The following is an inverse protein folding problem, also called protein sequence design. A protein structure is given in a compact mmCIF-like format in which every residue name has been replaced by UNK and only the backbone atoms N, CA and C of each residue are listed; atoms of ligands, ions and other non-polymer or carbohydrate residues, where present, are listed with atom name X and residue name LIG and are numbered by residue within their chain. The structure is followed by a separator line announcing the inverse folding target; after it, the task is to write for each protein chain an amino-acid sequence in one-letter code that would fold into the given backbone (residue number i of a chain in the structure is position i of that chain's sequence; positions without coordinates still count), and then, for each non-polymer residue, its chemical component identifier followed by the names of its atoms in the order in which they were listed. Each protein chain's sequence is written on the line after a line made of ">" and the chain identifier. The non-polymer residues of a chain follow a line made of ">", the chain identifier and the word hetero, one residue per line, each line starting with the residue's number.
data_IF_110307389644
#
_entry.id   IF_110307389644
#
_cell.length_a   1.000
_cell.length_b   1.000
_cell.length_c   1.000
_cell.angle_alpha   90.00
_cell.angle_beta   90.00
_cell.angle_gamma   90.00
#
_symmetry.space_group_name_H-M   'P 1'
#
loop_
_entity.id
_entity.type
_entity.pdbx_description
1 polymer ?
#
# COMPACT_ATOMS: atom_id res chain seq x y z
N UNK A 1 27.94 10.43 -10.58
CA UNK A 1 26.92 10.94 -11.24
C UNK A 1 26.66 12.17 -10.19
N UNK A 2 26.80 13.76 -10.22
CA UNK A 2 26.25 15.13 -10.11
C UNK A 2 25.09 15.03 -9.85
N UNK A 3 24.49 14.95 -8.87
CA UNK A 3 23.30 14.89 -8.55
C UNK A 3 22.85 17.08 -8.18
N UNK A 4 21.62 16.92 -9.12
CA UNK A 4 21.36 18.27 -9.72
C UNK A 4 20.62 18.78 -8.30
N UNK A 5 21.08 19.98 -7.73
CA UNK A 5 20.75 21.33 -7.03
C UNK A 5 19.27 21.83 -7.79
N UNK A 6 17.78 21.17 -7.48
CA UNK A 6 16.61 21.49 -8.01
C UNK A 6 16.35 22.57 -6.94
N UNK A 7 15.55 23.72 -7.17
CA UNK A 7 14.49 24.38 -5.98
C UNK A 7 13.25 23.81 -5.48
N UNK A 8 13.40 23.81 -3.96
CA UNK A 8 12.35 23.49 -3.45
C UNK A 8 10.95 23.38 -4.14
N UNK A 9 10.58 24.41 -3.96
CA UNK A 9 9.14 24.90 -4.75
C UNK A 9 8.65 23.82 -5.93
N UNK A 10 9.96 24.37 -6.61
CA UNK A 10 9.70 23.32 -7.68
C UNK A 10 9.11 22.22 -8.00
N UNK A 11 10.11 21.11 -7.01
CA UNK A 11 9.60 19.83 -6.90
C UNK A 11 8.90 19.39 -6.23
N UNK A 12 7.57 19.73 -5.76
CA UNK A 12 6.25 19.27 -5.06
C UNK A 12 5.50 20.05 -6.31
N UNK A 13 5.51 20.62 -7.17
CA UNK A 13 4.71 21.17 -8.04
C UNK A 13 4.83 19.99 -9.29
N UNK A 14 6.07 19.88 -9.33
CA UNK A 14 6.87 18.52 -10.45
C UNK A 14 6.06 17.48 -10.11
N UNK A 15 6.47 17.12 -8.88
CA UNK A 15 5.79 15.39 -8.12
C UNK A 15 4.28 15.31 -8.66
N UNK A 16 3.21 16.52 -7.95
CA UNK A 16 1.94 16.59 -8.66
C UNK A 16 2.23 16.33 -10.22
N UNK A 17 2.67 17.00 -11.04
CA UNK A 17 2.66 17.08 -12.84
C UNK A 17 2.94 15.53 -12.84
N UNK A 18 3.81 14.87 -12.76
CA UNK A 18 4.11 13.67 -12.56
C UNK A 18 3.43 12.80 -12.58
N UNK A 19 3.05 12.61 -11.22
CA UNK A 19 1.30 12.11 -10.79
C UNK A 19 0.45 11.75 -11.59
N UNK A 20 0.46 13.10 -12.76
CA UNK A 20 -1.08 13.19 -13.71
C UNK A 20 -0.48 12.53 -14.91
N UNK A 21 0.57 12.12 -14.93
CA UNK A 21 1.17 11.85 -16.15
C UNK A 21 1.34 10.17 -15.29
N UNK A 22 1.18 9.76 -14.59
CA UNK A 22 0.98 8.39 -14.13
C UNK A 22 -0.28 8.05 -14.17
N UNK A 23 -1.46 8.98 -13.78
CA UNK A 23 -2.65 8.64 -14.27
C UNK A 23 -2.82 8.70 -15.81
N UNK A 24 -2.54 9.12 -16.66
CA UNK A 24 -2.87 9.16 -17.94
C UNK A 24 -2.34 8.26 -18.73
N UNK A 25 -0.89 7.44 -17.65
CA UNK A 25 -0.28 6.15 -18.28
C UNK A 25 -0.72 5.47 -17.89
N UNK A 26 -1.66 5.37 -16.72
CA UNK A 26 -2.53 3.82 -16.05
C UNK A 26 -4.17 4.04 -17.40
N UNK A 27 -4.01 5.31 -17.57
CA UNK A 27 -5.20 4.90 -18.59
C UNK A 27 -5.35 4.33 -20.06
N UNK A 28 -3.99 4.79 -20.39
CA UNK A 28 -3.16 4.67 -22.13
C UNK A 28 -3.00 3.26 -22.02
N UNK A 29 -2.33 3.32 -21.05
CA UNK A 29 -1.65 1.50 -21.33
C UNK A 29 -2.53 0.50 -20.84
N UNK A 30 -3.88 0.40 -20.40
CA UNK A 30 -5.20 -0.28 -20.43
C UNK A 30 -6.01 -0.86 -21.62
N UNK A 31 -5.42 -0.13 -22.79
CA UNK A 31 -6.25 -0.19 -23.71
C UNK A 31 -7.47 0.04 -24.01
N UNK A 32 -8.03 0.58 -24.15
CA UNK A 32 -9.58 1.01 -23.64
C UNK A 32 -10.26 0.50 -24.83
N UNK A 33 -10.80 -0.72 -25.04
CA UNK A 33 -11.45 -1.18 -26.20
C UNK A 33 -12.55 -2.02 -25.23
N UNK A 34 -12.70 -2.18 -24.06
CA UNK A 34 -13.46 -2.97 -23.05
C UNK A 34 -14.30 -2.13 -22.26
N UNK A 35 -15.66 -2.00 -22.06
CA UNK A 35 -16.23 -1.40 -20.98
C UNK A 35 -15.55 -0.93 -19.57
N UNK A 36 -15.28 -2.41 -19.16
CA UNK A 36 -15.05 -2.52 -17.76
C UNK A 36 -13.69 -2.38 -17.67
N UNK A 37 -12.60 -2.32 -18.45
CA UNK A 37 -11.39 -1.77 -18.25
C UNK A 37 -11.49 -0.36 -18.47
N UNK A 38 -13.16 0.31 -18.67
CA UNK A 38 -12.55 1.70 -18.80
C UNK A 38 -13.07 2.12 -17.16
N UNK A 39 -14.04 1.18 -16.55
CA UNK A 39 -14.24 1.63 -15.18
C UNK A 39 -13.16 1.01 -14.08
N UNK A 40 -12.85 0.21 -14.39
CA UNK A 40 -11.20 0.00 -13.70
C UNK A 40 -10.63 1.10 -13.99
N UNK A 41 -10.01 1.53 -14.98
CA UNK A 41 -9.08 2.70 -15.27
C UNK A 41 -9.86 4.04 -14.41
N UNK A 42 -10.75 4.55 -14.05
CA UNK A 42 -11.40 5.18 -13.36
C UNK A 42 -11.17 4.90 -12.09
N UNK A 43 -11.33 3.63 -11.77
CA UNK A 43 -11.50 3.42 -10.11
C UNK A 43 -9.49 3.65 -9.79
N UNK A 44 -8.81 3.75 -10.78
CA UNK A 44 -7.36 3.51 -10.47
C UNK A 44 -6.92 4.74 -10.12
N UNK A 45 -7.56 5.99 -10.89
CA UNK A 45 -7.33 6.99 -11.04
C UNK A 45 -8.24 8.08 -10.20
N UNK A 46 -8.99 7.38 -9.33
CA UNK A 46 -10.06 8.47 -8.38
C UNK A 46 -8.99 8.80 -7.38
N UNK A 47 -9.84 9.92 -6.29
CA UNK A 47 -8.78 10.67 -5.37
C UNK A 47 -8.76 9.68 -4.10
N UNK A 48 -9.64 8.59 -4.13
CA UNK A 48 -9.41 7.88 -2.81
C UNK A 48 -8.50 6.89 -2.99
N UNK A 49 -8.19 6.67 -4.38
CA UNK A 49 -6.84 5.82 -4.83
C UNK A 49 -5.90 6.51 -4.36
N UNK A 50 -4.84 7.06 -3.31
CA UNK A 50 -4.33 8.21 -3.08
C UNK A 50 -2.80 7.70 -4.12
N UNK A 51 -2.72 7.09 -4.66
CA UNK A 51 -1.46 6.76 -5.40
C UNK A 51 -0.15 6.97 -4.87
N UNK A 52 -0.10 6.77 -3.32
CA UNK A 52 0.79 6.94 -2.20
C UNK A 52 2.43 6.13 -2.77
N UNK A 53 1.79 5.25 -3.44
CA UNK A 53 3.44 4.12 -3.49
C UNK A 53 3.92 5.08 -5.27
N UNK A 54 3.50 5.53 -6.25
CA UNK A 54 3.81 6.27 -7.42
C UNK A 54 5.02 7.29 -6.66
N UNK A 55 3.92 7.97 -5.95
CA UNK A 55 4.20 9.53 -5.23
C UNK A 55 5.74 9.38 -4.67
N UNK A 56 5.82 7.69 -4.09
CA UNK A 56 7.29 7.79 -3.72
C UNK A 56 8.18 7.56 -4.65
N UNK A 57 7.61 6.67 -5.53
CA UNK A 57 8.39 6.56 -6.83
C UNK A 57 8.82 7.49 -7.39
N UNK A 58 8.17 8.80 -8.25
CA UNK A 58 8.70 9.77 -8.25
C UNK A 58 9.50 10.73 -7.40
N UNK A 59 9.35 10.97 -5.99
CA UNK A 59 9.78 11.77 -5.30
C UNK A 59 11.31 11.17 -5.13
N UNK A 60 11.26 9.96 -5.10
CA UNK A 60 12.85 9.12 -4.87
C UNK A 60 13.73 9.26 -6.34
N UNK A 61 12.93 9.18 -7.43
CA UNK A 61 13.50 9.61 -9.11
C UNK A 61 14.29 10.73 -8.56
N UNK A 62 13.41 12.07 -8.22
CA UNK A 62 13.79 13.59 -8.24
C UNK A 62 14.89 13.56 -7.07
N UNK A 63 15.59 12.43 -6.50
CA UNK A 63 17.06 12.80 -6.25
C UNK A 63 18.16 12.21 -7.57
N UNK A 64 17.70 11.90 -8.25
CA UNK A 64 18.74 11.57 -9.06
C UNK A 64 18.64 12.33 -10.66
N UNK A 65 17.24 12.24 -11.07
CA UNK A 65 16.95 13.06 -12.44
C UNK A 65 15.74 13.75 -12.64
N UNK A 66 15.34 14.30 -14.02
CA UNK A 66 13.69 14.40 -13.53
C UNK A 66 13.24 13.43 -14.30
N UNK A 67 11.61 12.59 -14.18
CA UNK A 67 11.26 12.04 -14.46
C UNK A 67 10.81 11.71 -15.70
N UNK A 68 11.04 10.60 -16.54
CA UNK A 68 10.68 10.24 -17.78
C UNK A 68 10.35 9.37 -18.55
N UNK A 69 9.27 8.90 -19.30
CA UNK A 69 8.80 7.71 -19.66
C UNK A 69 9.12 6.67 -19.12
N UNK A 70 9.92 6.53 -18.79
CA UNK A 70 9.93 4.98 -18.03
C UNK A 70 9.93 4.78 -16.36
N UNK A 71 10.16 6.10 -15.61
CA UNK A 71 9.63 5.97 -14.32
C UNK A 71 8.09 6.44 -14.33
N UNK A 72 7.67 6.91 -15.21
CA UNK A 72 6.04 6.85 -15.29
C UNK A 72 5.25 5.51 -15.79
N UNK A 73 6.10 4.92 -16.63
CA UNK A 73 5.49 3.45 -16.81
C UNK A 73 6.02 2.47 -15.46
N UNK A 74 6.97 2.91 -14.72
CA UNK A 74 7.47 2.02 -13.27
C UNK A 74 6.07 2.31 -12.76
N UNK A 75 5.67 3.88 -12.38
CA UNK A 75 4.89 4.14 -11.83
C UNK A 75 3.23 3.46 -11.43
N UNK A 76 2.98 3.92 -13.00
CA UNK A 76 1.90 2.80 -13.65
C UNK A 76 1.43 1.38 -13.51
N UNK A 77 2.95 1.07 -13.30
CA UNK A 77 2.48 -0.79 -12.48
C UNK A 77 2.45 -1.07 -11.54
N UNK A 78 3.65 -0.20 -10.23
CA UNK A 78 2.70 -0.18 -9.22
C UNK A 78 1.58 0.02 -8.81
N UNK A 79 0.83 1.02 -9.54
CA UNK A 79 -0.86 0.60 -9.50
C UNK A 79 -0.90 -0.58 -9.94
N UNK A 80 -1.34 -0.87 -11.11
CA UNK A 80 -1.52 -2.07 -12.21
C UNK A 80 -1.03 -3.33 -10.87
N UNK A 81 -0.10 -3.47 -9.99
CA UNK A 81 0.26 -4.59 -9.57
C UNK A 81 -0.73 -4.70 -7.90
N UNK A 82 -0.33 -3.55 -7.60
CA UNK A 82 -1.53 -2.65 -5.84
C UNK A 82 -3.29 -3.33 -6.79
N UNK A 83 -3.53 -2.64 -7.69
CA UNK A 83 -4.97 -3.20 -7.93
C UNK A 83 -5.09 -4.91 -8.54
N UNK A 84 -4.69 -5.48 -8.87
CA UNK A 84 -4.25 -6.30 -9.06
C UNK A 84 -4.49 -7.42 -7.66
N UNK A 85 -3.79 -7.32 -6.84
CA UNK A 85 -3.95 -7.83 -5.49
C UNK A 85 -5.01 -7.68 -4.97
N UNK A 86 -5.49 -6.26 -4.96
CA UNK A 86 -7.29 -6.01 -4.55
C UNK A 86 -8.13 -6.88 -5.14
N UNK A 87 -8.03 -6.68 -6.59
CA UNK A 87 -8.41 -7.69 -6.93
C UNK A 87 -8.51 -8.96 -6.84
N UNK A 88 -7.81 -9.82 -6.89
CA UNK A 88 -7.83 -10.93 -6.26
C UNK A 88 -8.19 -11.52 -4.76
N UNK A 89 -7.88 -10.60 -3.76
CA UNK A 89 -8.49 -10.81 -2.22
C UNK A 89 -9.85 -11.01 -2.50
N UNK A 90 -10.57 -9.32 -3.53
CA UNK A 90 -12.16 -9.21 -3.07
C UNK A 90 -12.94 -10.72 -3.70
N UNK A 91 -12.57 -11.84 -4.53
CA UNK A 91 -12.88 -12.80 -5.09
C UNK A 91 -13.65 -13.72 -4.27
N UNK A 92 -13.84 -14.02 -2.85
CA UNK A 92 -13.97 -14.98 -1.60
C UNK A 92 -15.30 -13.87 -1.11
N UNK A 93 -15.55 -12.78 -1.50
CA UNK A 93 -16.50 -12.05 -1.06
C UNK A 93 -17.09 -11.21 -1.86
N UNK A 94 -18.43 -10.95 -3.21
CA UNK A 94 -18.42 -9.91 -3.72
C UNK A 94 -19.11 -8.56 -3.33
N UNK A 95 -19.66 -8.68 -1.76
CA UNK A 95 -20.09 -7.57 -1.26
C UNK A 95 -18.91 -6.90 -0.10
N UNK A 96 -17.08 -7.49 -0.27
CA UNK A 96 -16.60 -6.53 0.36
C UNK A 96 -15.69 -6.08 -0.82
N UNK A 97 -15.74 -5.97 -1.62
CA UNK A 97 -15.29 -4.46 -2.87
C UNK A 97 -15.74 -3.09 -2.62
N UNK A 98 -14.19 -2.63 -2.71
CA UNK A 98 -14.89 -1.06 -2.67
C UNK A 98 -16.14 -0.77 -3.61
N UNK A 99 -16.98 0.49 -3.64
CA UNK A 99 -17.73 0.75 -4.51
C UNK A 99 -18.09 0.41 -5.81
N UNK A 100 -16.81 1.07 -6.99
CA UNK A 100 -16.14 0.61 -8.24
C UNK A 100 -15.80 -0.87 -8.37
N UNK A 101 -15.00 -1.49 -7.14
CA UNK A 101 -14.94 -3.14 -7.61
C UNK A 101 -16.37 -3.57 -7.49
N UNK A 102 -17.02 -3.23 -6.38
CA UNK A 102 -18.68 -3.90 -6.44
C UNK A 102 -19.49 -3.82 -7.47
N UNK A 103 -18.99 -2.59 -8.28
CA UNK A 103 -19.73 -2.78 -9.62
C UNK A 103 -19.05 -3.82 -11.11
N UNK A 104 -17.91 -3.36 -10.68
CA UNK A 104 -17.15 -5.01 -11.48
C UNK A 104 -17.93 -6.13 -11.76
N UNK A 105 -17.84 -6.43 -9.85
CA UNK A 105 -18.52 -8.09 -9.49
C UNK A 105 -19.61 -8.01 -9.62
N UNK A 106 -20.58 -6.91 -9.37
CA UNK A 106 -22.31 -7.14 -9.53
C UNK A 106 -22.47 -6.70 -11.20
N UNK A 107 -21.88 -6.27 -12.10
CA UNK A 107 -22.26 -6.64 -13.58
C UNK A 107 -21.55 -7.56 -14.18
N UNK A 108 -20.50 -8.18 -14.12
CA UNK A 108 -19.42 -9.05 -14.63
C UNK A 108 -19.29 -10.32 -13.31
N UNK A 109 -19.33 -10.76 -12.62
CA UNK A 109 -19.53 -11.37 -11.37
C UNK A 109 -17.79 -11.28 -11.29
N UNK A 110 -17.54 -12.37 -10.07
CA UNK A 110 -16.22 -12.90 -9.32
C UNK A 110 -15.03 -13.28 -10.41
N UNK A 111 -15.79 -14.40 -11.29
CA UNK A 111 -14.89 -14.72 -11.90
C UNK A 111 -13.83 -13.36 -12.97
N UNK A 112 -14.90 -12.37 -13.37
CA UNK A 112 -13.86 -10.83 -14.05
C UNK A 112 -12.85 -10.61 -13.10
N UNK A 113 -13.09 -10.30 -11.83
CA UNK A 113 -12.30 -9.85 -10.55
C UNK A 113 -10.73 -10.51 -10.87
N UNK A 114 -10.91 -11.82 -10.91
CA UNK A 114 -9.75 -12.52 -11.56
C UNK A 114 -9.07 -12.66 -12.72
N UNK A 115 -9.85 -12.59 -13.87
CA UNK A 115 -9.30 -12.13 -15.02
C UNK A 115 -8.77 -10.67 -15.31
N UNK A 116 -9.46 -10.01 -14.86
CA UNK A 116 -9.22 -8.44 -14.73
C UNK A 116 -7.48 -8.73 -13.75
N UNK A 117 -7.39 -9.15 -12.88
CA UNK A 117 -6.19 -9.27 -12.01
C UNK A 117 -5.06 -9.66 -12.58
N UNK A 118 -5.57 -11.05 -13.40
CA UNK A 118 -4.27 -11.38 -14.15
C UNK A 118 -4.00 -10.92 -15.53
N UNK A 119 -4.76 -10.09 -15.95
CA UNK A 119 -4.54 -8.97 -17.21
C UNK A 119 -4.07 -7.70 -16.47
N UNK A 120 -4.00 -6.92 -15.28
CA UNK A 120 -3.04 -5.73 -15.01
C UNK A 120 -1.71 -6.26 -14.88
N UNK A 121 -1.61 -7.74 -14.08
CA UNK A 121 -0.57 -8.68 -14.32
C UNK A 121 0.42 -8.63 -15.49
N UNK A 122 -0.05 -9.25 -16.53
CA UNK A 122 0.68 -9.38 -17.97
C UNK A 122 0.58 -7.37 -18.88
N UNK A 123 -0.16 -7.03 -18.54
CA UNK A 123 0.27 -5.46 -18.42
C UNK A 123 1.51 -4.80 -18.03
N UNK A 124 1.55 -5.42 -16.29
CA UNK A 124 2.56 -4.54 -15.51
C UNK A 124 3.88 -5.36 -16.33
N UNK A 125 4.21 -6.70 -16.75
CA UNK A 125 5.23 -7.40 -17.00
C UNK A 125 6.03 -6.92 -18.50
N UNK A 126 4.55 -6.60 -19.25
CA UNK A 126 5.00 -5.86 -20.73
C UNK A 126 5.28 -4.66 -20.56
N UNK A 127 5.16 -4.04 -19.78
CA UNK A 127 5.94 -2.19 -19.22
C UNK A 127 7.38 -2.64 -18.76
N UNK A 128 7.41 -3.52 -18.26
CA UNK A 128 8.70 -3.74 -17.36
C UNK A 128 9.87 -4.25 -18.49
N UNK A 129 9.53 -5.35 -19.03
CA UNK A 129 10.03 -5.49 -20.21
C UNK A 129 10.32 -4.64 -21.04
N UNK A 130 9.32 -3.60 -21.63
CA UNK A 130 9.16 -2.00 -22.30
C UNK A 130 10.62 -1.78 -21.77
N UNK A 131 10.70 -0.99 -20.42
CA UNK A 131 11.54 -0.53 -19.81
C UNK A 131 12.51 -1.10 -19.94
N UNK A 132 13.27 -2.08 -20.11
CA UNK A 132 14.40 -2.71 -20.11
C UNK A 132 15.39 -2.76 -19.00
N UNK A 133 15.19 -2.59 -17.80
CA UNK A 133 15.68 -2.28 -16.88
C UNK A 133 16.24 -3.53 -16.09
N UNK A 134 17.07 -4.22 -16.27
CA UNK A 134 16.89 -5.70 -15.75
C UNK A 134 16.90 -5.93 -13.86
N UNK A 135 17.02 -4.46 -13.41
CA UNK A 135 17.43 -4.37 -11.77
C UNK A 135 16.24 -4.12 -11.38
N UNK A 136 14.96 -3.43 -12.31
CA UNK A 136 13.81 -2.91 -11.72
C UNK A 136 12.82 -3.92 -12.32
N UNK A 137 13.04 -4.92 -13.15
CA UNK A 137 12.20 -5.80 -13.32
C UNK A 137 12.37 -6.81 -12.18
N UNK A 138 13.46 -7.03 -11.71
CA UNK A 138 13.59 -8.13 -10.42
C UNK A 138 13.32 -7.73 -9.18
N UNK A 139 13.53 -5.88 -8.79
CA UNK A 139 13.09 -5.48 -7.86
C UNK A 139 11.53 -5.95 -7.34
N UNK A 140 10.86 -5.51 -9.10
CA UNK A 140 9.31 -5.74 -8.67
C UNK A 140 8.78 -6.90 -8.74
N UNK A 141 9.36 -8.13 -9.30
CA UNK A 141 8.88 -9.14 -9.33
C UNK A 141 9.00 -9.91 -8.19
N UNK A 142 10.02 -9.49 -7.42
CA UNK A 142 9.98 -10.07 -5.96
C UNK A 142 9.11 -9.50 -4.98
N UNK A 143 8.82 -7.69 -5.18
CA UNK A 143 7.36 -7.65 -4.68
C UNK A 143 6.22 -8.32 -5.06
N UNK A 144 6.20 -8.96 -6.11
CA UNK A 144 5.46 -9.58 -6.50
C UNK A 144 4.64 -10.37 -5.70
N UNK A 145 5.99 -11.31 -6.02
CA UNK A 145 6.31 -12.66 -5.42
C UNK A 145 5.59 -12.44 -3.89
N UNK A 146 6.14 -11.12 -3.36
CA UNK A 146 6.01 -10.81 -1.80
C UNK A 146 4.76 -10.92 -1.22
N UNK A 147 3.64 -10.12 -2.23
CA UNK A 147 2.42 -9.81 -2.50
C UNK A 147 1.56 -10.98 -2.64
N UNK A 148 1.71 -12.03 -2.92
CA UNK A 148 1.03 -13.31 -3.07
C UNK A 148 1.28 -14.07 -2.44
N UNK A 149 2.90 -14.30 -1.59
CA UNK A 149 3.09 -14.77 0.07
C UNK A 149 2.13 -14.36 0.98
N UNK A 150 1.85 -12.63 1.49
CA UNK A 150 1.22 -12.19 2.15
C UNK A 150 -0.11 -12.27 2.07
N UNK A 151 -0.35 -12.68 0.62
CA UNK A 151 -2.05 -13.42 0.46
C UNK A 151 -2.08 -13.94 1.40
N UNK A 152 -1.19 -15.43 0.98
CA UNK A 152 -1.29 -16.55 1.35
C UNK A 152 -1.17 -16.87 2.78
N UNK A 153 0.15 -16.02 3.65
CA UNK A 153 0.22 -16.02 5.18
C UNK A 153 -1.08 -15.44 5.32
N UNK A 154 -1.83 -14.24 5.04
CA UNK A 154 -2.96 -13.87 5.67
C UNK A 154 -4.14 -15.04 6.11
N UNK A 155 -4.07 -15.72 5.12
CA UNK A 155 -5.38 -17.00 4.75
C UNK A 155 -5.02 -18.03 5.68
N UNK A 156 -3.44 -17.79 6.19
CA UNK A 156 -3.03 -18.95 6.74
C UNK A 156 -3.26 -19.04 8.49
N UNK A 157 -3.85 -17.70 9.00
CA UNK A 157 -4.11 -17.76 10.14
C UNK A 157 -5.02 -16.67 10.66
N UNK A 158 -6.19 -16.85 11.61
CA UNK A 158 -7.67 -15.95 11.45
C UNK A 158 -6.78 -14.43 11.71
N UNK A 159 -7.42 -13.71 11.25
CA UNK A 159 -7.39 -11.85 11.88
C UNK A 159 -7.18 -11.79 13.45
N UNK A 160 -8.04 -12.59 14.20
CA UNK A 160 -8.29 -12.09 15.51
C UNK A 160 -7.65 -13.14 16.46
N UNK A 161 -6.82 -13.83 15.43
CA UNK A 161 -5.55 -14.34 16.50
C UNK A 161 -3.95 -14.10 16.28
N UNK A 162 -4.00 -13.19 15.13
CA UNK A 162 -2.86 -12.87 13.98
C UNK A 162 -2.31 -12.05 15.79
N UNK A 163 -0.93 -12.39 15.87
CA UNK A 163 -0.13 -11.72 17.02
C UNK A 163 0.05 -10.28 16.31
N UNK A 164 1.05 -9.37 16.87
CA UNK A 164 1.36 -8.28 15.97
C UNK A 164 2.42 -8.54 15.21
N UNK A 165 3.23 -9.72 14.96
CA UNK A 165 4.15 -10.00 14.63
C UNK A 165 4.48 -10.57 13.21
N UNK A 166 2.69 -11.15 13.24
CA UNK A 166 2.52 -11.97 12.09
C UNK A 166 1.87 -10.57 11.35
N UNK A 167 1.48 -10.37 12.08
CA UNK A 167 0.51 -8.43 10.73
C UNK A 167 1.25 -7.72 10.18
N UNK A 168 3.07 -7.42 11.12
CA UNK A 168 3.82 -7.06 10.58
C UNK A 168 4.02 -7.54 9.43
N UNK A 169 4.66 -8.94 9.25
CA UNK A 169 5.02 -9.46 8.42
C UNK A 169 3.84 -9.78 7.10
N UNK A 170 2.80 -9.84 7.28
CA UNK A 170 1.60 -9.85 6.29
C UNK A 170 1.62 -8.58 5.67
N UNK A 171 1.95 -7.54 6.49
CA UNK A 171 1.40 -6.40 5.67
C UNK A 171 2.84 -5.66 5.26
N UNK A 172 4.05 -6.05 5.38
CA UNK A 172 5.47 -6.12 4.74
C UNK A 172 5.05 -6.25 3.40
N UNK A 173 4.56 -7.99 2.94
CA UNK A 173 5.07 -8.68 1.99
C UNK A 173 3.53 -7.72 1.26
N UNK A 174 2.29 -7.93 2.07
CA UNK A 174 1.46 -7.38 0.74
C UNK A 174 1.22 -5.61 0.62
N UNK A 175 1.89 -5.18 1.11
CA UNK A 175 1.65 -3.48 1.05
C UNK A 175 2.98 -2.48 0.91
N UNK A 176 3.66 -3.03 2.39
CA UNK A 176 4.79 -1.58 2.25
C UNK A 176 6.14 -2.17 1.29
N UNK A 177 5.93 -3.91 0.81
CA UNK A 177 6.94 -4.15 0.13
C UNK A 177 7.18 -3.60 -1.67
N UNK A 178 5.63 -3.38 -1.62
CA UNK A 178 5.66 -2.53 -3.26
C UNK A 178 6.33 -1.10 -3.18
N UNK A 179 6.01 -0.43 -1.81
CA UNK A 179 6.53 0.94 -2.11
C UNK A 179 8.23 0.92 -1.46
N UNK A 180 8.55 -0.13 -1.02
CA UNK A 180 10.38 -0.30 -0.97
C UNK A 180 10.42 -0.92 -2.72
N UNK A 181 9.80 -1.27 -3.48
CA UNK A 181 10.43 -1.62 -4.55
C UNK A 181 10.17 -0.42 -5.42
N UNK A 182 9.39 0.17 -5.41
CA UNK A 182 8.97 1.77 -5.96
C UNK A 182 10.26 2.73 -5.91
N UNK A 183 10.28 2.93 -4.31
CA UNK A 183 11.89 3.92 -4.39
C UNK A 183 12.66 3.46 -4.63
N UNK A 184 13.24 1.64 -4.60
CA UNK A 184 14.68 1.46 -5.08
C UNK A 184 13.78 1.28 -6.75
N UNK A 185 13.34 1.26 -7.52
CA UNK A 185 13.60 1.44 -8.89
C UNK A 185 13.81 2.57 -9.24
N UNK A 186 12.97 3.26 -8.56
CA UNK A 186 14.14 4.60 -8.75
C UNK A 186 15.37 5.09 -8.69
N UNK A 187 16.49 4.13 -7.46
CA UNK A 187 17.50 4.07 -7.86
C UNK A 187 18.42 3.73 -8.96
N UNK A 188 17.79 2.35 -9.22
CA UNK A 188 18.60 1.67 -10.19
C UNK A 188 17.95 2.01 -11.70
N UNK A 189 16.70 2.71 -11.80
CA UNK A 189 16.33 3.97 -13.14
C UNK A 189 17.37 4.98 -13.30
N UNK A 190 18.08 5.78 -11.75
CA UNK A 190 19.33 6.85 -12.03
C UNK A 190 20.68 6.37 -11.74
N UNK A 191 20.57 5.08 -12.25
CA UNK A 191 21.77 4.01 -12.12
C UNK A 191 22.40 4.36 -10.90
N UNK A 192 21.89 4.03 -9.67
CA UNK A 192 23.19 4.22 -8.58
C UNK A 192 23.45 3.50 -7.60
N UNK A 193 24.80 3.36 -6.79
CA UNK A 193 24.71 1.90 -6.19
C UNK A 193 24.05 1.03 -5.54
N UNK A 194 24.39 0.30 -5.35
CA UNK A 194 23.26 -1.39 -4.95
C UNK A 194 22.81 -0.23 -3.34
N UNK A 195 24.10 0.34 -3.02
CA UNK A 195 23.87 0.58 -1.49
C UNK A 195 22.87 1.43 -1.14
N UNK A 196 22.40 2.58 -2.11
CA UNK A 196 21.68 3.67 -2.40
C UNK A 196 20.04 3.03 -2.67
N UNK A 197 20.18 2.08 -3.45
CA UNK A 197 18.72 1.05 -4.03
C UNK A 197 18.18 0.48 -2.45
N UNK A 198 19.24 -0.36 -1.89
CA UNK A 198 18.91 -0.87 -0.58
C UNK A 198 18.17 -0.03 0.00
N UNK A 199 19.08 1.46 0.64
CA UNK A 199 18.60 2.14 1.69
C UNK A 199 16.84 2.64 1.27
N UNK A 200 17.23 3.10 -0.12
CA UNK A 200 15.47 3.61 -0.81
C UNK A 200 14.72 2.79 -0.90
N UNK A 201 15.08 1.35 -0.82
CA UNK A 201 14.25 0.07 -0.91
C UNK A 201 13.30 0.30 0.91
N UNK A 202 14.42 0.02 1.69
CA UNK A 202 14.37 0.34 3.32
C UNK A 202 13.53 1.57 3.74
N UNK A 203 13.59 2.88 3.17
CA UNK A 203 12.98 3.96 3.61
C UNK A 203 11.59 3.80 2.81
N UNK A 204 11.50 3.82 1.38
CA UNK A 204 9.98 2.74 0.91
C UNK A 204 9.31 2.03 1.87
N UNK A 205 10.06 0.63 2.03
CA UNK A 205 9.10 0.09 2.92
C UNK A 205 8.71 0.77 4.45
N UNK A 206 9.43 1.11 5.38
CA UNK A 206 8.70 1.78 6.63
C UNK A 206 8.17 3.51 6.33
N UNK A 207 7.63 3.94 4.86
CA UNK A 207 6.61 5.06 4.38
C UNK A 207 5.47 3.78 4.50
N UNK A 208 5.30 3.03 3.72
CA UNK A 208 4.39 1.58 3.47
C UNK A 208 4.19 1.41 4.56
N UNK A 209 4.55 0.97 5.58
CA UNK A 209 4.48 0.65 6.87
C UNK A 209 3.45 1.63 7.65
N UNK A 210 3.85 3.01 7.68
CA UNK A 210 3.11 4.13 8.16
C UNK A 210 2.11 4.06 7.48
N UNK A 211 2.47 4.63 6.49
CA UNK A 211 0.67 4.51 5.19
C UNK A 211 -0.12 3.35 5.93
N UNK A 212 0.04 2.17 6.00
CA UNK A 212 -1.34 1.09 6.46
C UNK A 212 -1.81 1.57 7.77
N UNK A 213 -0.72 1.51 8.49
CA UNK A 213 -1.02 2.06 9.80
C UNK A 213 -2.00 3.27 10.13
N UNK A 214 -1.81 4.45 9.62
CA UNK A 214 -2.84 5.47 9.70
C UNK A 214 -3.96 5.00 8.48
N UNK A 215 -3.80 4.37 7.98
CA UNK A 215 -5.16 4.04 7.09
C UNK A 215 -5.93 3.52 7.82
N UNK A 216 -5.58 2.25 8.79
CA UNK A 216 -6.32 1.07 9.28
C UNK A 216 -6.53 2.26 11.06
N UNK A 217 -5.74 3.06 11.44
CA UNK A 217 -6.29 4.54 12.54
C UNK A 217 -7.72 5.15 11.58
N UNK A 218 -7.67 5.90 10.93
CA UNK A 218 -8.70 6.31 10.13
C UNK A 218 -10.10 5.41 9.73
N UNK A 219 -9.80 4.83 9.34
CA UNK A 219 -10.91 3.52 9.36
C UNK A 219 -11.55 2.98 10.60
N UNK A 220 -10.75 3.34 11.57
CA UNK A 220 -11.70 2.61 12.79
C UNK A 220 -12.46 4.65 13.84
N UNK A 221 -11.99 5.32 13.30
CA UNK A 221 -12.25 6.56 13.54
C UNK A 221 -13.45 6.93 12.79
N UNK A 222 -13.53 6.48 11.91
CA UNK A 222 -14.82 7.04 11.08
C UNK A 222 -15.86 5.26 11.23
N UNK A 223 -16.67 6.19 12.02
CA UNK A 223 -18.16 5.22 12.23
C UNK A 223 -18.38 4.28 11.56
N UNK A 224 -19.10 5.03 10.16
CA UNK A 224 -19.58 4.09 8.85
C UNK A 224 -18.41 3.10 8.27
N UNK A 225 -17.51 3.46 7.99
CA UNK A 225 -15.95 2.63 7.71
C UNK A 225 -15.77 1.26 8.79
N UNK A 226 -16.04 1.68 10.28
CA UNK A 226 -15.52 0.90 11.13
C UNK A 226 -16.76 -0.30 11.33
N UNK A 227 -17.72 -0.12 11.03
CA UNK A 227 -19.12 -0.69 10.57
C UNK A 227 -18.93 -1.34 9.52
N UNK A 228 -18.78 -0.78 8.33
CA UNK A 228 -18.47 -1.54 7.40
C UNK A 228 -17.39 -2.70 7.35
N UNK A 229 -16.36 -2.28 7.76
CA UNK A 229 -15.24 -3.14 8.32
C UNK A 229 -15.74 -4.77 9.30
N UNK A 230 -16.74 -4.26 9.95
CA UNK A 230 -17.17 -5.80 10.91
C UNK A 230 -18.09 -6.29 9.93
N UNK A 231 -18.78 -5.59 9.25
CA UNK A 231 -19.98 -6.10 8.21
C UNK A 231 -19.32 -7.15 7.27
N UNK A 232 -18.10 -6.83 6.95
CA UNK A 232 -17.41 -7.71 6.21
C UNK A 232 -16.63 -8.83 6.68
N UNK A 233 -16.75 -8.79 8.16
CA UNK A 233 -15.34 -9.17 9.13
C UNK A 233 -14.22 -9.21 8.75
N UNK A 234 -13.75 -8.19 8.43
CA UNK A 234 -12.23 -7.71 7.37
C UNK A 234 -11.69 -7.18 9.16
N UNK A 235 -10.98 -7.82 9.93
CA UNK A 235 -10.71 -7.17 10.71
C UNK A 235 -9.11 -7.78 11.14
N UNK A 236 -8.83 -8.34 10.37
CA UNK A 236 -7.46 -7.79 9.49
C UNK A 236 -6.74 -6.15 10.10
N UNK A 237 -6.57 -5.50 11.35
CA UNK A 237 -5.76 -5.29 11.56
C UNK A 237 -5.02 -4.71 12.55
N UNK A 238 -3.74 -3.89 12.67
CA UNK A 238 -3.09 -3.40 13.51
C UNK A 238 -3.52 -3.46 14.85
N UNK A 239 -5.08 -2.63 14.99
CA UNK A 239 -6.12 -2.43 16.12
C UNK A 239 -5.84 -3.43 17.15
N UNK A 240 -6.98 -4.54 15.92
CA UNK A 240 -7.28 -5.85 16.50
C UNK A 240 -6.17 -7.14 16.95
N UNK A 241 -4.96 -6.87 16.70
CA UNK A 241 -3.63 -7.80 17.07
C UNK A 241 -3.08 -7.18 17.86
N UNK A 242 -3.57 -5.36 17.94
CA UNK A 242 -2.32 -5.14 19.56
C UNK A 242 -3.28 -4.88 20.53
N UNK A 243 -4.66 -5.16 20.40
CA UNK A 243 -5.79 -5.23 21.23
C UNK A 243 -5.81 -6.71 22.18
N UNK A 244 -5.65 -7.58 21.83
CA UNK A 244 -4.69 -9.04 21.88
C UNK A 244 -3.63 -8.80 22.56
N UNK A 245 -2.70 -8.38 22.30
CA UNK A 245 -1.27 -8.24 22.76
C UNK A 245 -1.75 -7.37 24.66
N UNK A 246 -2.50 -6.50 24.25
CA UNK A 246 -2.30 -5.51 25.23
C UNK A 246 -3.39 -5.87 26.21
N UNK A 247 -4.17 -7.04 26.37
CA UNK A 247 -4.95 -7.51 27.67
C UNK A 247 -4.65 -8.57 28.11
N UNK A 248 -5.21 -9.12 29.05
CA UNK A 248 -5.06 -10.31 29.62
C UNK A 248 -5.81 -11.64 29.11
N UNK A 249 -4.92 -12.42 28.84
CA UNK A 249 -5.22 -13.73 28.24
C UNK A 249 -6.73 -14.47 28.40
N UNK A 250 -7.10 -14.16 29.53
CA UNK A 250 -8.69 -14.26 29.73
C UNK A 250 -9.68 -13.67 28.93
N UNK A 251 -9.39 -12.11 28.76
CA UNK A 251 -9.97 -11.27 28.06
C UNK A 251 -10.41 -11.17 26.67
N UNK A 252 -8.73 -11.94 26.03
CA UNK A 252 -8.54 -12.26 25.01
C UNK A 252 -9.05 -13.36 24.07
N UNK A 253 -9.31 -14.62 24.93
CA UNK A 253 -9.86 -15.65 24.38
C UNK A 253 -11.57 -15.42 24.71
N UNK A 254 -12.07 -14.58 25.27
CA UNK A 254 -13.80 -14.54 24.75
C UNK A 254 -13.61 -13.63 24.35
N UNK A 255 -13.19 -12.49 23.76
CA UNK A 255 -13.57 -11.76 22.64
C UNK A 255 -13.04 -12.70 21.59
N UNK A 256 -11.97 -13.03 20.85
CA UNK A 256 -11.78 -14.66 19.90
C UNK A 256 -13.01 -15.18 20.16
N UNK A 257 -13.71 -15.81 21.28
CA UNK A 257 -14.86 -16.81 21.31
C UNK A 257 -15.94 -16.06 20.53
N UNK A 258 -16.08 -15.10 20.83
CA UNK A 258 -16.90 -14.38 20.59
C UNK A 258 -17.07 -13.62 19.39
N UNK A 259 -15.88 -13.52 18.60
CA UNK A 259 -15.82 -12.78 17.28
C UNK A 259 -15.71 -14.21 16.27
N UNK A 260 -15.74 -15.37 16.92
CA UNK A 260 -15.78 -16.68 15.86
C UNK A 260 -16.97 -17.11 15.89
N UNK A 261 -17.89 -17.26 16.92
CA UNK A 261 -18.97 -18.08 17.37
C UNK A 261 -20.46 -17.22 17.00
N UNK A 262 -20.13 -16.30 18.06
CA UNK A 262 -21.10 -14.83 18.20
C UNK A 262 -21.14 -13.76 17.22
N UNK A 263 -21.16 -13.57 16.23
CA UNK A 263 -20.78 -12.58 16.01
C UNK A 263 -21.46 -11.46 15.07
N UNK A 264 -22.53 -10.65 16.28
CA UNK A 264 -23.14 -9.34 15.76
C UNK A 264 -22.41 -8.51 15.95
N UNK A 265 -22.58 -7.47 14.82
CA UNK A 265 -21.93 -6.34 14.33
C UNK A 265 -22.15 -5.09 15.25
N UNK A 266 -23.71 -5.00 15.96
CA UNK A 266 -23.61 -3.64 16.55
C UNK A 266 -23.20 -4.12 18.39
N UNK A 267 -23.17 -5.38 18.39
CA UNK A 267 -22.44 -5.25 20.02
C UNK A 267 -20.91 -5.66 19.80
N UNK A 268 -20.77 -5.70 18.59
CA UNK A 268 -18.81 -5.97 18.14
C UNK A 268 -18.14 -4.49 17.82
N UNK A 269 -19.13 -3.73 17.40
CA UNK A 269 -18.58 -2.21 17.22
C UNK A 269 -18.78 -1.57 18.66
N UNK A 270 -19.59 -2.20 19.37
CA UNK A 270 -19.60 -1.11 21.26
C UNK A 270 -18.71 -2.20 21.66
N UNK A 271 -18.70 -3.19 21.58
CA UNK A 271 -17.30 -3.78 22.11
C UNK A 271 -15.88 -3.55 22.19
N UNK A 272 -15.61 -3.42 20.85
CA UNK A 272 -14.08 -3.23 20.29
C UNK A 272 -14.09 -1.55 20.47
N UNK A 273 -15.19 -0.83 20.10
CA UNK A 273 -14.52 1.01 20.18
C UNK A 273 -14.44 1.00 21.96
N UNK A 274 -15.09 0.29 22.87
CA UNK A 274 -14.77 -0.13 24.37
C UNK A 274 -13.30 -0.29 24.70
N UNK A 275 -13.17 -1.59 23.92
CA UNK A 275 -11.88 -2.17 24.51
C UNK A 275 -10.61 -0.94 24.03
N UNK A 276 -10.64 -0.39 22.84
CA UNK A 276 -9.78 0.36 22.20
C UNK A 276 -9.01 1.18 22.92
N UNK A 277 -10.33 1.66 23.52
CA UNK A 277 -10.07 3.27 24.41
C UNK A 277 -10.03 2.80 25.46
N UNK A 278 -10.10 1.16 26.62
CA UNK A 278 -9.51 1.06 27.58
C UNK A 278 -8.70 0.40 27.44
N UNK A 279 -7.77 0.23 26.16
CA UNK A 279 -6.10 -0.27 26.08
C UNK A 279 -5.56 0.56 25.58
N UNK A 280 -6.04 1.71 24.79
CA UNK A 280 -5.33 2.71 24.27
C UNK A 280 -4.51 2.56 23.23
N UNK A 281 -5.09 1.63 22.69
CA UNK A 281 -4.95 0.82 21.43
C UNK A 281 -4.51 2.02 20.09
N UNK A 282 -5.51 3.00 19.86
CA UNK A 282 -5.48 4.16 18.86
C UNK A 282 -3.82 4.84 19.04
N UNK A 283 -3.58 4.96 20.33
CA UNK A 283 -2.32 5.62 20.57
C UNK A 283 -1.06 4.62 20.28
N UNK A 284 -1.11 3.25 20.76
CA UNK A 284 -0.27 2.60 20.56
C UNK A 284 0.15 2.45 19.11
N UNK A 285 -0.94 2.40 17.83
CA UNK A 285 -1.03 1.99 16.55
C UNK A 285 -0.32 3.93 16.20
N UNK A 286 -0.96 4.86 16.74
CA UNK A 286 -0.38 6.07 16.07
C UNK A 286 1.54 6.09 16.56
N UNK A 287 1.52 5.66 17.73
CA UNK A 287 3.20 5.85 18.17
C UNK A 287 3.80 4.82 17.17
N UNK A 288 3.18 3.55 17.00
CA UNK A 288 3.92 2.69 15.66
C UNK A 288 4.03 3.12 14.57
N UNK A 289 3.50 3.94 13.86
CA UNK A 289 3.14 4.60 12.91
C UNK A 289 4.12 6.36 12.94
N UNK A 290 4.71 7.06 13.88
CA UNK A 290 5.22 7.74 14.10
C UNK A 290 6.97 7.01 14.51
N UNK A 291 7.11 5.63 15.04
CA UNK A 291 8.37 5.19 14.76
C UNK A 291 8.60 5.15 13.16
N UNK A 292 7.63 4.32 12.72
CA UNK A 292 8.14 3.78 11.17
C UNK A 292 8.90 5.47 10.36
N UNK A 293 8.43 6.45 10.41
CA UNK A 293 8.39 7.56 9.90
C UNK A 293 9.89 7.76 10.19
N UNK A 294 10.18 7.47 11.22
CA UNK A 294 11.35 7.88 12.11
C UNK A 294 12.61 7.62 11.10
N UNK A 295 12.10 6.11 11.23
CA UNK A 295 13.20 5.23 10.62
C UNK A 295 13.63 5.17 9.32
N UNK A 296 12.03 5.81 8.55
CA UNK A 296 12.31 6.43 7.11
C UNK A 296 12.96 6.92 6.84
N UNK A 297 13.06 8.13 8.03
CA UNK A 297 13.78 9.46 7.82
C UNK A 297 15.81 9.06 8.41
N UNK A 298 15.72 8.07 9.04
CA UNK A 298 17.10 7.47 9.72
C UNK A 298 17.75 7.18 8.16
N UNK A 299 16.53 6.03 7.06
CA UNK A 299 17.04 5.60 6.13
C UNK A 299 17.67 6.82 5.32
N UNK A 300 16.95 8.07 5.09
CA UNK A 300 17.43 9.27 4.18
C UNK A 300 18.47 9.88 4.93
N UNK A 301 19.06 9.75 5.87
CA UNK A 301 20.22 10.32 6.52
C UNK A 301 21.75 9.80 6.38
N UNK A 302 21.02 8.57 5.52
CA UNK A 302 22.43 7.69 5.41
C UNK A 302 22.89 7.51 3.70
N UNK A 303 22.19 8.46 3.62
CA UNK A 303 21.92 8.90 1.91
C UNK A 303 23.52 9.78 1.19
N UNK A 304 23.79 10.60 2.92
CA UNK A 304 24.68 11.63 2.81
C UNK A 304 24.33 12.73 1.39
N UNK A 305 22.81 12.92 1.88
CA UNK A 305 22.34 13.80 0.55
C UNK A 305 21.80 15.35 1.55
N UNK A 306 22.32 16.63 0.69
CA UNK A 306 21.62 17.89 1.26
C UNK A 306 20.11 17.99 2.07
N UNK A 307 19.75 18.66 3.13
CA UNK A 307 18.86 18.04 3.76
C UNK A 307 17.60 18.68 2.80
N UNK A 308 17.84 19.97 1.86
CA UNK A 308 17.44 20.89 0.54
C UNK A 308 16.19 19.12 -0.08
N UNK A 309 17.64 18.60 -0.54
CA UNK A 309 17.38 17.33 -1.51
C UNK A 309 16.35 16.52 -0.97
N UNK A 310 16.64 15.82 0.52
CA UNK A 310 16.00 15.18 1.37
C UNK A 310 14.50 15.62 1.76
N UNK A 311 13.99 16.76 1.41
CA UNK A 311 12.92 17.64 1.98
C UNK A 311 11.79 16.95 1.54
N UNK A 312 11.58 16.83 -0.09
CA UNK A 312 10.09 16.18 -0.03
C UNK A 312 9.75 14.38 0.40
N UNK A 313 11.05 13.59 0.26
CA UNK A 313 10.71 12.67 1.28
C UNK A 313 10.68 12.89 2.36
N UNK A 314 10.62 13.77 3.56
CA UNK A 314 10.32 13.49 4.56
C UNK A 314 9.04 14.58 5.14
N UNK A 315 8.41 14.96 3.87
CA UNK A 315 6.92 15.10 3.73
C UNK A 315 6.02 13.88 4.24
N UNK A 316 6.50 12.71 4.40
CA UNK A 316 5.65 11.50 4.49
C UNK A 316 5.25 11.47 5.92
N UNK A 317 5.80 12.65 7.03
CA UNK A 317 5.36 13.01 8.55
C UNK A 317 3.97 13.41 8.64
N UNK A 318 3.48 14.04 7.37
CA UNK A 318 1.87 15.07 7.35
C UNK A 318 0.82 13.66 6.95
N UNK A 319 1.31 12.71 6.12
CA UNK A 319 0.01 11.66 5.99
C UNK A 319 -0.25 10.95 6.89
#
# INVERSE_FOLDING_TARGET
>A
LIMKQVPYENNFLDCNKNLQLVKNAVKKNLGISLPFLTDIAHYMVTPHNNQTRSLVLLQSASLFDDPDDDIIDIGSTLEYLHTASALHRNIKEPEKARRHLQQVQKLWGSEAGILLGDYLLSISFQILVKVGNLDVLECVSLATQNIARGQVLEVSEPPLTATPKHWRRVTRDKIAGLFGAGAQSAAYWGKSSEATASTLFDFGMHVGMAVQLKTELAAVEDEKLFQQKLKKQDLWSPLCSLLHDCMPPNESMELSDKLLNEFDVPEMFTKLGYLFKKYEVSEKVHSEAELELREAKECLERLELDSAQLQPLTQYSMI
#
